data_IF_972456957183
#
_entry.id   IF_972456957183
#
_cell.length_a   1.000
_cell.length_b   1.000
_cell.length_c   1.000
_cell.angle_alpha   90.00
_cell.angle_beta   90.00
_cell.angle_gamma   90.00
#
_symmetry.space_group_name_H-M   'P 1'
#
loop_
_entity.id
_entity.type
_entity.pdbx_description
1 polymer ?
#
# COMPACT_ATOMS: atom_id res chain seq x y z
N UNK A 1 17.23 13.81 24.01
CA UNK A 1 16.42 12.96 23.45
C UNK A 1 16.08 11.84 24.36
N UNK A 2 15.08 11.88 24.87
CA UNK A 2 14.84 10.35 25.64
C UNK A 2 13.77 10.57 26.90
N UNK A 3 12.78 10.04 26.25
CA UNK A 3 11.67 9.61 26.92
C UNK A 3 10.80 11.10 27.01
N UNK A 4 10.04 11.89 27.03
CA UNK A 4 9.23 12.71 27.57
C UNK A 4 8.14 12.13 27.56
N UNK A 5 7.73 11.57 28.80
CA UNK A 5 6.61 10.66 29.12
C UNK A 5 5.17 11.84 29.37
N UNK A 6 4.48 10.86 29.38
CA UNK A 6 2.91 11.55 29.44
C UNK A 6 2.57 12.19 30.71
N UNK A 7 3.13 12.00 31.82
CA UNK A 7 3.87 12.66 32.94
C UNK A 7 4.41 13.88 33.43
N UNK A 8 5.13 14.02 32.34
CA UNK A 8 6.33 15.31 32.39
C UNK A 8 5.24 16.07 32.42
N UNK A 9 4.32 16.18 31.63
CA UNK A 9 3.56 17.33 30.53
C UNK A 9 1.84 16.94 31.51
N UNK A 10 1.61 15.86 32.03
CA UNK A 10 0.07 15.87 32.04
C UNK A 10 0.15 14.99 33.51
N UNK A 11 -0.61 15.69 34.31
CA UNK A 11 -1.28 15.47 35.87
C UNK A 11 -1.62 13.34 34.77
N UNK A 12 -1.29 12.58 36.07
CA UNK A 12 -2.11 11.45 35.02
C UNK A 12 -3.46 10.71 35.71
N UNK A 13 -4.37 11.51 36.02
CA UNK A 13 -5.37 11.47 36.77
C UNK A 13 -6.03 12.32 36.03
N UNK A 14 -6.24 13.61 36.10
CA UNK A 14 -6.75 14.13 35.40
C UNK A 14 -6.56 14.72 33.90
N UNK A 15 -5.53 14.38 33.70
CA UNK A 15 -4.93 14.55 32.28
C UNK A 15 -4.33 15.89 31.93
N UNK A 16 -4.97 16.74 32.98
CA UNK A 16 -4.61 18.18 32.54
C UNK A 16 -2.78 18.40 32.57
N UNK A 17 -2.42 19.34 32.02
CA UNK A 17 -1.21 20.53 31.95
C UNK A 17 -0.92 20.51 33.32
N UNK A 18 0.46 20.10 33.69
CA UNK A 18 0.95 20.13 35.47
C UNK A 18 1.65 21.84 35.34
N UNK A 19 1.47 22.50 34.12
CA UNK A 19 2.01 23.99 33.74
C UNK A 19 1.28 24.53 32.55
N UNK A 20 1.16 26.00 33.10
CA UNK A 20 -0.14 26.63 31.95
C UNK A 20 1.41 27.21 30.78
N UNK A 21 0.83 27.61 29.65
CA UNK A 21 1.37 27.72 28.72
C UNK A 21 3.19 27.71 28.36
N UNK A 22 3.52 28.15 28.04
CA UNK A 22 4.75 27.98 27.97
C UNK A 22 6.23 27.65 28.65
N UNK A 23 5.21 27.97 29.88
CA UNK A 23 6.31 27.14 31.60
C UNK A 23 6.21 25.47 31.41
N UNK A 24 4.99 25.15 30.79
CA UNK A 24 5.35 23.44 30.30
C UNK A 24 5.96 23.07 29.69
N UNK A 25 7.06 23.88 28.94
CA UNK A 25 8.19 23.49 28.06
C UNK A 25 9.29 24.13 28.10
N UNK A 26 9.04 25.15 29.25
CA UNK A 26 10.74 25.77 30.16
C UNK A 26 10.88 24.43 31.29
N UNK A 27 10.10 23.54 31.31
CA UNK A 27 10.72 22.51 32.38
C UNK A 27 12.07 22.08 31.91
N UNK A 28 12.34 21.84 30.68
CA UNK A 28 13.53 21.18 30.21
C UNK A 28 14.21 22.29 28.78
N UNK A 29 13.42 23.21 28.43
CA UNK A 29 14.16 23.72 27.38
C UNK A 29 14.53 25.47 27.81
N UNK A 30 15.43 26.17 27.59
CA UNK A 30 16.13 26.94 28.19
C UNK A 30 15.73 28.36 27.83
N UNK A 31 14.58 29.14 28.50
CA UNK A 31 13.60 30.10 27.87
C UNK A 31 14.31 31.01 27.68
N UNK A 32 15.86 31.83 28.28
CA UNK A 32 16.59 32.42 27.69
C UNK A 32 17.06 32.26 25.87
N UNK A 33 17.40 31.64 25.72
CA UNK A 33 17.14 30.45 24.16
C UNK A 33 15.97 30.48 23.51
N UNK A 34 14.82 29.54 23.63
CA UNK A 34 13.40 29.62 22.97
C UNK A 34 12.73 30.24 23.50
N UNK A 35 12.27 30.68 24.63
CA UNK A 35 11.13 31.59 24.98
C UNK A 35 11.63 33.21 24.76
N UNK A 36 12.64 33.41 23.23
CA UNK A 36 12.68 34.85 22.72
C UNK A 36 12.17 35.10 21.61
N UNK A 37 12.23 36.64 21.30
CA UNK A 37 11.61 37.12 20.22
C UNK A 37 12.57 36.49 18.92
N UNK A 38 13.61 36.52 18.99
CA UNK A 38 14.94 35.55 18.13
C UNK A 38 14.46 34.33 17.62
N UNK A 39 13.50 33.25 18.85
CA UNK A 39 13.26 32.59 18.24
C UNK A 39 12.16 31.90 17.67
N UNK A 40 10.95 32.25 18.24
CA UNK A 40 9.55 32.70 17.70
C UNK A 40 8.79 33.59 16.79
N UNK A 41 9.90 34.72 16.54
CA UNK A 41 10.20 36.11 15.90
C UNK A 41 7.94 36.52 15.98
N UNK A 42 7.68 36.66 17.08
CA UNK A 42 6.04 36.85 17.33
C UNK A 42 6.16 37.61 18.65
N UNK A 43 5.34 38.52 18.93
CA UNK A 43 4.82 39.40 20.05
C UNK A 43 3.75 38.47 21.57
N UNK A 44 4.84 38.76 22.19
CA UNK A 44 3.98 38.23 23.17
C UNK A 44 2.71 39.03 23.72
N UNK A 45 2.41 37.85 24.82
CA UNK A 45 0.96 38.39 25.27
C UNK A 45 1.03 39.68 26.33
N UNK A 46 0.08 40.93 25.52
CA UNK A 46 0.46 41.69 26.66
C UNK A 46 1.29 43.23 25.70
N UNK A 47 1.98 42.68 24.97
CA UNK A 47 2.37 43.70 24.04
C UNK A 47 1.40 44.59 22.71
N UNK A 48 1.87 45.39 22.16
CA UNK A 48 0.78 46.11 21.43
C UNK A 48 1.00 45.51 19.83
N UNK A 49 -0.34 44.87 19.61
CA UNK A 49 0.01 44.28 17.94
C UNK A 49 -1.76 44.04 17.85
N UNK A 50 -1.95 43.72 16.64
CA UNK A 50 -3.43 43.56 16.01
C UNK A 50 -3.05 42.11 16.15
N UNK A 51 -5.04 41.44 16.88
CA UNK A 51 -4.53 39.82 16.60
C UNK A 51 -5.96 39.76 15.51
N UNK A 52 -5.33 38.52 14.99
CA UNK A 52 -5.97 38.15 13.85
C UNK A 52 -7.55 37.72 13.56
N UNK A 53 -8.12 38.19 12.66
CA UNK A 53 -9.49 38.15 12.71
C UNK A 53 -10.35 37.50 11.79
N UNK A 54 -11.56 36.99 11.88
CA UNK A 54 -12.47 36.29 10.90
C UNK A 54 -13.02 37.26 9.74
N UNK A 55 -13.38 37.05 9.36
CA UNK A 55 -13.71 37.44 7.60
C UNK A 55 -14.79 38.37 7.92
N UNK A 56 -15.88 37.65 9.59
CA UNK A 56 -17.15 39.06 10.38
C UNK A 56 -16.29 39.45 11.65
N UNK A 57 -15.14 39.78 11.29
CA UNK A 57 -14.69 40.53 12.36
C UNK A 57 -14.10 39.82 13.93
N UNK A 58 -14.46 38.59 14.20
CA UNK A 58 -14.14 37.91 15.31
C UNK A 58 -12.99 37.41 15.94
N UNK A 59 -12.20 37.93 16.81
CA UNK A 59 -10.80 37.26 17.06
C UNK A 59 -10.42 35.92 17.19
N UNK A 60 -9.83 35.38 16.32
CA UNK A 60 -9.25 33.88 16.16
C UNK A 60 -8.45 33.89 17.00
N UNK A 61 -7.04 34.33 17.11
CA UNK A 61 -5.74 34.29 17.91
C UNK A 61 -5.24 35.94 18.26
N UNK A 62 -5.05 35.58 19.29
CA UNK A 62 -5.00 36.73 20.01
C UNK A 62 -3.15 37.19 19.74
N UNK A 63 -3.11 38.28 20.50
CA UNK A 63 -1.97 38.96 20.84
C UNK A 63 -0.70 38.23 21.36
N UNK A 64 0.54 36.94 21.16
CA UNK A 64 0.69 36.53 22.37
C UNK A 64 0.31 34.90 21.42
N UNK A 65 -0.53 34.67 20.71
CA UNK A 65 -0.74 33.17 20.29
C UNK A 65 0.74 32.72 19.66
N UNK A 66 1.28 33.31 18.83
CA UNK A 66 2.20 32.91 18.28
C UNK A 66 3.50 32.51 18.59
N UNK A 67 3.57 33.21 19.54
CA UNK A 67 4.46 33.16 21.16
C UNK A 67 4.74 31.68 21.97
N UNK A 68 3.56 31.24 21.72
CA UNK A 68 3.68 30.01 22.45
C UNK A 68 4.01 28.84 21.59
N UNK A 69 4.79 27.93 22.78
CA UNK A 69 5.35 27.08 21.84
C UNK A 69 4.40 25.82 21.21
N UNK A 70 3.21 25.44 21.88
CA UNK A 70 2.59 24.69 21.38
C UNK A 70 2.00 24.81 20.00
N UNK A 71 1.94 26.09 19.41
CA UNK A 71 1.23 26.64 18.23
C UNK A 71 2.05 26.32 16.97
N UNK A 72 3.75 26.27 17.37
CA UNK A 72 4.57 26.38 16.26
C UNK A 72 4.99 24.49 16.13
N UNK A 73 4.89 23.84 17.39
CA UNK A 73 5.84 22.83 17.64
C UNK A 73 4.63 21.58 17.93
N UNK A 74 3.58 21.95 18.40
CA UNK A 74 2.29 20.91 18.62
C UNK A 74 0.93 21.20 18.28
N UNK A 75 1.28 21.73 16.85
CA UNK A 75 -0.23 22.30 15.89
C UNK A 75 -1.59 21.36 15.99
N UNK A 76 -2.30 22.19 16.81
CA UNK A 76 -3.60 20.77 17.08
C UNK A 76 -4.62 20.96 15.42
N UNK A 77 -5.42 20.03 16.01
CA UNK A 77 -6.71 20.03 15.20
C UNK A 77 -7.88 19.63 15.61
N UNK A 78 -8.62 19.80 15.33
CA UNK A 78 -10.40 18.71 15.40
C UNK A 78 -10.40 17.34 15.07
N UNK A 79 -10.68 16.65 15.95
CA UNK A 79 -10.32 15.04 15.89
C UNK A 79 -12.13 15.07 15.76
N UNK A 80 -12.20 14.07 14.95
CA UNK A 80 -14.05 13.95 14.52
C UNK A 80 -14.53 14.99 14.64
N UNK A 81 -14.29 16.22 14.68
CA UNK A 81 -14.99 17.64 14.28
C UNK A 81 -15.31 18.42 15.68
N UNK A 82 -15.00 17.49 16.88
CA UNK A 82 -15.66 17.64 18.15
C UNK A 82 -14.85 18.40 19.03
N UNK A 83 -13.58 17.14 18.99
CA UNK A 83 -12.46 17.42 20.03
C UNK A 83 -11.02 17.32 19.16
N UNK A 84 -10.28 18.67 20.55
CA UNK A 84 -9.36 19.23 19.62
C UNK A 84 -8.27 19.07 19.92
N UNK A 85 -7.33 18.37 19.17
CA UNK A 85 -6.08 17.76 19.86
C UNK A 85 -4.46 17.93 19.53
N UNK A 86 -3.60 18.79 19.83
CA UNK A 86 -2.18 19.03 19.48
C UNK A 86 -1.69 17.60 19.32
N UNK A 87 -0.48 18.12 18.36
CA UNK A 87 0.19 16.98 17.28
C UNK A 87 1.12 16.74 18.45
N UNK A 88 1.55 15.12 19.63
CA UNK A 88 2.74 15.31 20.66
C UNK A 88 3.86 14.89 19.58
N UNK A 89 3.37 14.92 18.01
CA UNK A 89 5.05 14.38 17.94
C UNK A 89 6.17 15.77 17.63
N UNK A 90 6.24 16.87 18.24
CA UNK A 90 6.97 17.86 18.72
C UNK A 90 7.67 18.06 17.44
N UNK A 91 6.91 18.89 16.50
CA UNK A 91 7.63 18.84 15.15
C UNK A 91 8.80 20.65 15.13
N UNK A 92 9.41 20.44 14.21
CA UNK A 92 10.04 21.59 13.40
C UNK A 92 9.11 21.98 12.38
N UNK A 93 8.66 23.33 12.60
CA UNK A 93 8.18 24.18 11.19
C UNK A 93 9.07 23.41 10.27
N UNK A 94 8.27 23.05 8.72
CA UNK A 94 8.98 22.83 7.44
C UNK A 94 7.88 23.43 6.51
N UNK A 95 7.88 24.36 6.41
CA UNK A 95 7.13 24.94 4.97
C UNK A 95 7.78 24.34 4.11
N UNK A 96 9.42 24.32 3.67
CA UNK A 96 9.81 23.33 2.26
C UNK A 96 8.92 22.18 2.22
N UNK A 97 8.88 21.67 3.01
CA UNK A 97 7.51 20.02 2.56
C UNK A 97 6.51 20.18 2.66
N UNK A 98 5.51 21.44 3.19
CA UNK A 98 4.29 21.88 2.24
C UNK A 98 4.51 22.09 1.01
N UNK A 99 5.29 23.23 0.58
CA UNK A 99 5.48 23.11 -0.97
C UNK A 99 5.67 21.53 -1.83
N UNK A 100 6.84 21.10 -1.27
CA UNK A 100 7.00 19.97 -2.14
C UNK A 100 5.76 18.45 -1.52
N UNK A 101 5.40 18.14 -0.69
CA UNK A 101 4.45 17.13 -0.13
C UNK A 101 2.87 17.51 0.08
N UNK A 102 2.86 18.70 -0.41
CA UNK A 102 1.54 19.07 -0.10
C UNK A 102 0.83 18.88 1.48
N UNK A 103 1.79 18.74 2.64
CA UNK A 103 1.72 18.31 3.99
C UNK A 103 1.46 19.97 4.79
N UNK A 104 0.37 19.92 5.46
CA UNK A 104 0.13 21.51 6.59
C UNK A 104 0.95 21.69 7.32
N UNK A 105 1.40 23.22 7.17
CA UNK A 105 2.28 23.62 8.55
C UNK A 105 1.61 24.48 9.44
N UNK A 106 2.42 24.72 10.24
CA UNK A 106 2.44 25.57 11.75
C UNK A 106 1.67 27.36 10.93
N UNK A 107 2.34 27.83 10.47
CA UNK A 107 2.73 28.78 9.83
C UNK A 107 1.16 29.13 9.32
N UNK A 108 0.62 28.22 8.17
CA UNK A 108 -0.46 29.05 7.41
C UNK A 108 -1.81 28.52 8.60
N UNK A 109 -1.97 28.31 9.84
CA UNK A 109 -2.90 27.97 10.37
C UNK A 109 -3.45 29.20 10.87
N UNK A 110 -2.32 30.04 10.91
CA UNK A 110 -3.46 31.23 11.96
C UNK A 110 -3.02 32.46 10.67
N UNK A 111 -1.75 32.22 9.53
CA UNK A 111 -1.78 33.34 8.49
C UNK A 111 -2.43 32.13 6.89
N UNK A 112 -3.97 32.11 7.66
CA UNK A 112 -4.57 31.70 6.12
C UNK A 112 -4.99 32.47 5.03
N UNK A 113 -4.40 33.47 4.95
CA UNK A 113 -4.33 34.28 4.15
C UNK A 113 -3.06 34.48 2.77
N UNK A 114 -1.97 33.62 3.56
CA UNK A 114 -0.74 33.35 3.05
C UNK A 114 -0.41 31.95 2.39
N UNK A 115 0.49 31.56 1.58
CA UNK A 115 0.70 31.02 0.92
C UNK A 115 1.91 30.00 1.65
N UNK A 116 2.37 28.58 1.26
CA UNK A 116 3.33 27.88 1.89
C UNK A 116 4.79 28.89 1.55
N UNK A 117 4.64 29.36 0.45
CA UNK A 117 5.96 29.80 -0.18
C UNK A 117 6.01 31.58 0.63
N UNK A 118 5.36 32.51 1.13
CA UNK A 118 4.88 33.07 2.19
C UNK A 118 5.70 32.21 3.68
N UNK A 119 5.25 31.54 3.94
CA UNK A 119 5.83 30.82 5.11
C UNK A 119 7.13 30.34 5.23
N UNK A 120 7.85 29.67 3.70
CA UNK A 120 9.09 29.90 3.51
C UNK A 120 10.67 30.44 3.65
N UNK A 121 9.65 31.61 3.36
CA UNK A 121 10.44 32.69 2.58
C UNK A 121 11.01 33.33 4.33
N UNK A 122 9.57 33.09 5.49
CA UNK A 122 10.15 33.82 6.40
C UNK A 122 10.95 33.21 7.46
N UNK A 123 10.54 31.74 7.06
CA UNK A 123 11.59 30.50 7.82
C UNK A 123 13.39 30.40 7.52
N UNK A 124 13.33 31.25 5.95
CA UNK A 124 14.30 31.00 5.07
C UNK A 124 15.07 32.31 6.09
N UNK A 125 14.61 33.19 5.77
CA UNK A 125 14.94 34.54 6.52
C UNK A 125 15.28 34.59 8.03
N UNK A 126 14.80 34.06 8.92
CA UNK A 126 14.95 33.80 10.37
C UNK A 126 16.32 32.64 10.52
N UNK A 127 15.88 31.85 9.86
CA UNK A 127 16.97 30.62 10.74
C UNK A 127 18.02 29.93 9.34
N UNK A 128 18.14 30.72 8.06
CA UNK A 128 18.81 30.53 7.07
C UNK A 128 18.23 29.08 5.95
N UNK A 129 18.44 29.40 4.60
CA UNK A 129 18.30 28.36 3.74
C UNK A 129 18.74 27.05 3.96
N UNK A 130 19.53 26.72 4.84
CA UNK A 130 19.43 25.28 5.17
C UNK A 130 18.89 24.60 5.92
N UNK A 131 18.58 23.77 5.56
CA UNK A 131 17.52 22.13 5.94
C UNK A 131 17.77 21.01 6.01
N UNK A 132 18.04 20.55 7.21
CA UNK A 132 18.50 19.18 7.24
C UNK A 132 17.19 18.38 5.99
N UNK A 133 18.06 17.33 5.49
CA UNK A 133 16.86 16.31 4.72
C UNK A 133 16.32 15.45 6.00
N UNK A 134 15.07 15.20 4.97
CA UNK A 134 13.58 14.48 5.89
C UNK A 134 12.98 13.71 5.30
N UNK A 135 13.04 12.33 6.15
CA UNK A 135 12.48 11.03 5.86
C UNK A 135 11.45 11.32 5.27
N UNK A 136 10.38 12.60 4.98
CA UNK A 136 9.32 12.64 4.71
C UNK A 136 8.80 12.39 3.09
N UNK A 137 10.22 12.88 2.54
CA UNK A 137 10.85 12.85 0.65
C UNK A 137 10.58 11.59 0.37
N UNK A 138 11.67 10.81 1.58
CA UNK A 138 11.45 9.22 1.12
C UNK A 138 10.34 8.40 1.08
N UNK A 139 9.45 8.71 2.15
CA UNK A 139 7.84 8.29 2.23
C UNK A 139 7.35 8.51 1.10
N UNK A 140 7.33 9.76 0.80
CA UNK A 140 6.44 10.60 -0.28
C UNK A 140 7.06 9.34 -1.67
N UNK A 141 8.13 9.30 -1.79
CA UNK A 141 8.25 8.77 -3.37
C UNK A 141 8.68 7.20 -2.85
N UNK A 142 8.24 6.92 -1.91
CA UNK A 142 7.89 5.47 -1.46
C UNK A 142 6.51 5.08 -2.28
N UNK A 143 5.59 5.91 -1.48
CA UNK A 143 4.06 5.92 -1.68
C UNK A 143 3.64 6.29 -3.19
N UNK A 144 4.54 6.94 -3.67
CA UNK A 144 4.31 7.28 -5.39
C UNK A 144 5.03 6.14 -6.35
N UNK A 145 5.71 5.01 -5.25
CA UNK A 145 6.53 3.62 -5.90
C UNK A 145 7.42 4.24 -7.37
N UNK A 146 7.97 5.30 -6.87
CA UNK A 146 9.11 5.99 -7.61
C UNK A 146 10.00 5.28 -7.80
N UNK A 147 11.21 4.25 -8.76
CA UNK A 147 11.97 3.40 -8.91
C UNK A 147 13.36 3.86 -7.70
N UNK A 148 13.23 5.07 -7.92
CA UNK A 148 14.69 6.20 -7.29
C UNK A 148 14.18 5.56 -5.52
N UNK A 149 13.27 5.60 -5.32
CA UNK A 149 12.87 5.51 -3.74
C UNK A 149 13.57 4.26 -2.86
N UNK A 150 13.55 3.35 -3.74
CA UNK A 150 13.95 1.46 -3.11
C UNK A 150 15.28 1.76 -2.31
N UNK A 151 16.40 2.18 -3.14
CA UNK A 151 17.62 2.03 -1.87
C UNK A 151 17.27 3.13 -0.95
N UNK A 152 16.50 4.17 -0.79
CA UNK A 152 16.32 5.29 0.26
C UNK A 152 15.79 4.66 0.90
N UNK A 153 14.68 3.34 0.50
CA UNK A 153 13.52 3.12 1.64
C UNK A 153 14.59 2.05 2.73
N UNK A 154 15.10 1.58 1.88
CA UNK A 154 15.93 0.12 2.62
C UNK A 154 16.97 0.93 3.35
N UNK A 155 18.18 1.93 3.16
CA UNK A 155 18.51 2.64 4.05
C UNK A 155 17.85 3.31 5.34
N UNK A 156 16.35 3.89 5.03
CA UNK A 156 15.53 4.16 5.89
C UNK A 156 14.95 3.43 7.37
N UNK A 157 14.74 2.33 6.81
CA UNK A 157 14.44 0.68 7.17
C UNK A 157 15.19 1.09 8.44
N UNK A 158 16.44 0.47 7.63
CA UNK A 158 18.00 0.16 8.45
C UNK A 158 18.16 0.97 9.69
N UNK A 159 18.39 2.30 9.79
CA UNK A 159 18.72 3.36 10.35
C UNK A 159 18.15 3.27 11.45
N UNK A 160 18.73 2.98 12.92
CA UNK A 160 17.88 3.42 14.25
C UNK A 160 17.75 4.89 14.65
N UNK A 161 18.50 5.67 14.16
CA UNK A 161 18.58 6.89 14.52
C UNK A 161 16.79 7.42 14.06
N UNK A 162 16.25 6.62 13.60
CA UNK A 162 15.17 6.98 12.87
C UNK A 162 13.84 6.31 14.01
N UNK A 163 12.45 6.87 14.40
CA UNK A 163 11.65 6.26 14.47
C UNK A 163 11.09 5.34 14.29
N UNK A 164 10.88 4.22 15.28
CA UNK A 164 10.46 2.75 14.97
C UNK A 164 9.48 2.83 13.67
N UNK A 165 8.49 3.77 13.90
CA UNK A 165 7.19 4.03 12.96
C UNK A 165 7.90 4.30 11.75
N UNK A 166 8.76 5.22 11.79
CA UNK A 166 9.13 5.92 10.41
C UNK A 166 10.07 4.60 9.85
N UNK A 167 10.74 3.78 9.82
CA UNK A 167 11.59 2.74 9.93
C UNK A 167 10.47 1.32 9.46
N UNK A 168 9.62 1.12 9.82
CA UNK A 168 8.62 -0.20 9.45
C UNK A 168 7.88 0.49 8.56
N UNK A 169 7.30 1.62 8.23
CA UNK A 169 6.93 2.21 7.21
C UNK A 169 7.74 2.28 5.93
N UNK A 170 8.87 2.37 5.85
CA UNK A 170 10.03 2.45 5.01
C UNK A 170 9.73 0.79 4.59
N UNK A 171 9.88 0.28 5.62
CA UNK A 171 10.10 -1.50 4.92
C UNK A 171 8.56 -1.68 4.49
N UNK A 172 7.48 -1.16 4.99
CA UNK A 172 6.23 -1.73 3.93
C UNK A 172 6.43 -1.53 2.89
N UNK A 173 6.76 -0.26 2.88
CA UNK A 173 6.57 0.50 1.21
C UNK A 173 7.72 -0.08 0.17
N UNK A 174 8.57 -1.24 0.76
CA UNK A 174 9.21 -1.73 -0.04
C UNK A 174 8.61 -3.11 -1.11
N UNK A 175 7.26 -2.89 -0.85
CA UNK A 175 6.49 -4.26 -0.96
C UNK A 175 6.16 -4.14 -2.56
N UNK A 176 6.31 -2.93 -3.02
CA UNK A 176 5.58 -3.22 -4.48
C UNK A 176 7.26 -3.47 -5.32
N UNK A 177 8.59 -3.48 -4.69
CA UNK A 177 9.91 -3.30 -4.99
C UNK A 177 10.17 -4.70 -5.93
N UNK A 178 10.94 -4.93 -6.34
CA UNK A 178 11.36 -6.39 -6.74
C UNK A 178 12.25 -7.19 -5.88
N UNK A 179 12.21 -8.35 -5.40
CA UNK A 179 12.53 -9.43 -4.62
C UNK A 179 13.67 -9.47 -4.71
N UNK A 180 14.62 -9.53 -5.09
CA UNK A 180 16.23 -10.07 -5.28
C UNK A 180 16.37 -8.48 -4.15
N UNK A 181 16.40 -7.61 -4.50
CA UNK A 181 17.08 -6.51 -3.77
C UNK A 181 16.54 -6.26 -2.91
N UNK A 182 14.98 -6.73 -2.20
CA UNK A 182 14.98 -6.40 -1.10
C UNK A 182 14.56 -7.39 0.06
N UNK A 183 14.68 -8.73 -0.59
CA UNK A 183 15.10 -9.42 0.55
C UNK A 183 15.85 -9.36 1.49
N UNK A 184 17.00 -8.70 1.33
CA UNK A 184 18.30 -8.87 2.30
C UNK A 184 17.51 -7.52 3.49
N UNK A 185 16.77 -6.81 2.99
CA UNK A 185 16.47 -5.42 4.14
C UNK A 185 15.39 -6.36 5.43
N UNK A 186 14.09 -7.32 4.69
CA UNK A 186 13.69 -8.05 4.89
C UNK A 186 14.32 -9.29 6.22
N UNK A 187 15.04 -10.06 5.38
CA UNK A 187 16.32 -10.73 6.53
C UNK A 187 16.91 -10.02 7.59
N UNK A 188 17.15 -8.62 7.38
CA UNK A 188 17.84 -8.52 8.41
C UNK A 188 16.96 -7.61 9.43
N UNK A 189 15.82 -7.13 9.07
CA UNK A 189 14.37 -6.54 10.04
C UNK A 189 14.11 -7.72 11.06
N UNK A 190 14.40 -9.08 10.46
CA UNK A 190 13.37 -9.97 11.54
C UNK A 190 14.17 -10.52 12.66
N UNK A 191 15.46 -10.13 12.39
CA UNK A 191 16.41 -9.74 13.73
C UNK A 191 16.36 -8.51 14.42
N UNK A 192 15.59 -7.58 14.33
CA UNK A 192 15.91 -6.01 14.53
C UNK A 192 15.52 -6.45 16.19
N UNK A 193 16.20 -5.08 17.27
CA UNK A 193 15.72 -4.88 18.27
C UNK A 193 14.12 -5.31 18.59
N UNK A 194 13.75 -4.00 17.55
CA UNK A 194 12.09 -3.47 17.72
C UNK A 194 11.29 -4.53 17.01
N UNK A 195 10.73 -4.88 17.77
CA UNK A 195 9.21 -5.81 17.50
C UNK A 195 8.44 -5.46 16.52
N UNK A 196 8.24 -4.08 16.14
CA UNK A 196 7.11 -3.55 15.09
C UNK A 196 8.51 -3.91 14.06
N UNK A 197 9.10 -3.39 13.70
CA UNK A 197 10.15 -4.05 12.98
C UNK A 197 10.47 -5.71 12.19
N UNK A 198 10.50 -6.06 13.18
CA UNK A 198 10.39 -7.60 12.99
C UNK A 198 8.96 -8.42 12.82
N UNK A 199 8.00 -7.77 12.98
CA UNK A 199 6.62 -8.09 12.68
C UNK A 199 6.48 -7.76 11.33
N UNK A 200 6.68 -6.22 11.09
CA UNK A 200 6.51 -5.76 9.66
C UNK A 200 7.42 -6.89 8.46
N UNK A 201 8.43 -7.02 9.02
CA UNK A 201 9.14 -7.85 8.08
C UNK A 201 8.53 -9.55 8.05
N UNK A 202 7.95 -10.44 8.81
CA UNK A 202 7.56 -11.31 8.84
C UNK A 202 5.84 -11.45 8.11
N UNK A 203 5.11 -10.05 7.65
CA UNK A 203 3.90 -9.87 6.51
C UNK A 203 4.80 -9.48 5.35
N UNK A 204 6.04 -9.04 5.53
CA UNK A 204 6.23 -8.87 3.98
C UNK A 204 7.47 -10.11 3.40
N UNK A 205 7.35 -10.98 3.63
CA UNK A 205 8.48 -12.90 3.28
C UNK A 205 7.67 -12.68 2.36
N UNK A 206 8.42 -13.02 1.17
CA UNK A 206 7.95 -13.63 -0.49
C UNK A 206 7.72 -15.13 0.39
N UNK A 207 6.55 -15.71 -0.68
CA UNK A 207 6.40 -16.96 -0.07
C UNK A 207 6.67 -17.97 -1.27
N UNK A 208 7.59 -17.64 -2.62
CA UNK A 208 8.37 -18.04 -2.97
C UNK A 208 9.23 -19.19 -2.92
N UNK A 209 10.27 -18.94 -1.87
CA UNK A 209 10.81 -19.76 -1.34
C UNK A 209 10.70 -20.37 -0.14
N UNK A 210 9.44 -20.96 -0.32
CA UNK A 210 8.78 -22.03 0.83
C UNK A 210 9.71 -22.02 2.31
N UNK A 211 10.74 -23.06 1.68
CA UNK A 211 11.72 -23.49 3.33
C UNK A 211 12.68 -22.41 3.52
N UNK A 212 12.89 -21.54 3.19
CA UNK A 212 13.71 -20.51 3.79
C UNK A 212 12.84 -19.42 4.71
N UNK A 213 10.98 -19.27 4.20
CA UNK A 213 10.23 -18.68 4.91
C UNK A 213 9.71 -19.74 6.18
N UNK A 214 9.91 -20.57 5.64
CA UNK A 214 9.31 -21.80 6.82
C UNK A 214 9.89 -21.64 8.14
N UNK A 215 11.26 -21.43 8.23
CA UNK A 215 12.60 -21.22 8.68
C UNK A 215 12.55 -19.83 9.82
N UNK A 216 12.29 -19.08 9.27
CA UNK A 216 12.38 -17.54 9.83
C UNK A 216 10.80 -17.79 10.49
N UNK A 217 9.44 -18.20 9.69
CA UNK A 217 8.47 -18.24 10.76
C UNK A 217 7.98 -18.93 11.75
N UNK A 218 9.18 -20.09 11.33
CA UNK A 218 9.18 -21.14 13.03
C UNK A 218 9.83 -20.60 13.81
N UNK A 219 10.90 -19.79 13.58
CA UNK A 219 11.70 -19.54 14.50
C UNK A 219 11.20 -18.06 15.30
N UNK A 220 10.16 -17.48 14.41
CA UNK A 220 9.65 -16.44 14.68
C UNK A 220 8.60 -16.40 15.76
N UNK A 221 7.82 -18.10 16.20
CA UNK A 221 6.71 -18.13 17.23
C UNK A 221 7.46 -18.48 18.22
N UNK A 222 8.91 -18.27 18.48
CA UNK A 222 9.62 -17.99 20.02
C UNK A 222 9.91 -16.83 20.03
N UNK A 223 9.43 -15.71 19.54
CA UNK A 223 9.61 -14.45 19.70
C UNK A 223 9.08 -13.95 20.86
N UNK A 224 9.86 -12.72 22.22
CA UNK A 224 9.19 -12.56 23.51
C UNK A 224 7.89 -12.09 23.26
N UNK A 225 7.70 -10.96 21.99
CA UNK A 225 6.46 -10.35 21.99
C UNK A 225 5.56 -11.26 21.30
N UNK A 226 4.22 -11.04 21.88
CA UNK A 226 3.01 -12.02 21.45
C UNK A 226 3.33 -11.56 19.81
N UNK A 227 3.01 -9.96 19.90
CA UNK A 227 2.54 -9.63 18.15
C UNK A 227 3.38 -10.26 16.97
N UNK A 228 4.43 -10.52 17.72
CA UNK A 228 5.71 -11.08 16.85
C UNK A 228 5.41 -12.66 16.28
N UNK A 229 4.86 -13.09 17.66
CA UNK A 229 4.28 -14.84 17.13
C UNK A 229 2.72 -14.45 16.75
N UNK A 230 1.81 -14.07 17.53
CA UNK A 230 0.67 -14.09 16.29
C UNK A 230 0.63 -14.24 14.85
N UNK A 231 1.45 -12.93 14.45
CA UNK A 231 2.20 -12.77 12.88
C UNK A 231 2.88 -14.05 12.22
N UNK A 232 3.95 -14.20 13.07
CA UNK A 232 4.37 -15.93 12.32
C UNK A 232 3.39 -17.11 12.43
N UNK A 233 2.58 -17.03 12.90
CA UNK A 233 1.42 -18.54 13.09
C UNK A 233 0.18 -17.72 12.50
N UNK A 234 -0.29 -16.42 11.98
CA UNK A 234 -0.95 -15.86 10.77
C UNK A 234 0.05 -16.42 9.11
N UNK A 235 1.00 -16.21 8.95
CA UNK A 235 1.26 -16.38 7.84
C UNK A 235 2.48 -17.69 7.99
N UNK A 236 2.22 -18.42 9.01
CA UNK A 236 1.81 -19.94 8.17
C UNK A 236 1.31 -20.66 8.09
N UNK A 237 -0.17 -20.23 8.09
CA UNK A 237 -1.42 -20.71 7.52
C UNK A 237 -1.74 -20.70 6.06
N UNK A 238 -0.37 -19.66 5.71
CA UNK A 238 -0.43 -19.59 4.21
C UNK A 238 0.30 -20.53 3.62
N UNK A 239 0.97 -21.50 4.42
CA UNK A 239 1.58 -22.50 3.51
C UNK A 239 1.23 -24.09 3.55
N UNK A 240 1.30 -24.37 2.20
CA UNK A 240 0.66 -25.72 2.25
C UNK A 240 2.02 -26.61 2.29
N UNK A 241 1.59 -27.83 3.02
CA UNK A 241 2.36 -28.89 3.30
C UNK A 241 3.16 -28.61 4.41
N UNK A 242 2.88 -28.00 5.81
CA UNK A 242 3.97 -27.17 6.66
C UNK A 242 4.27 -28.59 7.56
N UNK A 243 5.44 -28.82 7.52
CA UNK A 243 6.03 -29.72 8.37
C UNK A 243 6.79 -28.75 9.90
N UNK A 244 5.72 -29.12 10.73
CA UNK A 244 6.61 -28.19 12.09
C UNK A 244 6.87 -29.82 13.23
N UNK A 245 7.95 -29.77 14.02
CA UNK A 245 8.01 -30.34 15.35
C UNK A 245 7.13 -30.39 16.13
N UNK A 246 7.34 -31.57 17.38
CA UNK A 246 5.93 -30.98 18.63
C UNK A 246 6.38 -30.15 18.69
N UNK A 247 7.53 -29.44 19.08
CA UNK A 247 7.83 -28.07 19.83
C UNK A 247 7.34 -26.96 19.02
N UNK A 248 7.16 -26.87 18.20
CA UNK A 248 7.04 -25.84 17.23
C UNK A 248 5.08 -25.89 17.09
N UNK A 249 4.53 -27.40 16.85
CA UNK A 249 3.23 -27.62 16.99
C UNK A 249 2.49 -26.79 17.86
N UNK A 250 3.15 -26.56 19.04
CA UNK A 250 2.61 -26.56 19.86
C UNK A 250 2.96 -24.81 20.54
N UNK A 251 4.01 -23.97 20.25
CA UNK A 251 3.94 -22.99 19.74
C UNK A 251 2.90 -22.48 18.48
N UNK A 252 2.78 -22.82 17.59
CA UNK A 252 1.77 -22.54 16.61
C UNK A 252 0.68 -22.64 16.56
N UNK A 253 0.06 -23.51 17.47
CA UNK A 253 -1.34 -23.78 18.23
C UNK A 253 -1.87 -22.84 19.02
N UNK A 254 -0.43 -22.57 19.80
CA UNK A 254 -0.74 -21.84 20.99
C UNK A 254 -0.54 -20.13 20.85
N UNK A 255 -0.41 -19.68 19.47
CA UNK A 255 0.21 -18.23 18.91
C UNK A 255 -0.99 -18.15 18.01
N UNK A 256 -1.83 -19.19 17.45
CA UNK A 256 -2.87 -19.04 16.79
C UNK A 256 -4.41 -18.81 16.78
N UNK A 257 -4.40 -20.02 18.21
CA UNK A 257 -5.09 -19.30 19.28
C UNK A 257 -5.31 -17.83 19.66
N UNK A 258 -4.50 -17.60 20.02
CA UNK A 258 -3.46 -15.82 20.69
C UNK A 258 -4.11 -15.12 19.84
N UNK A 259 -4.25 -15.39 18.37
CA UNK A 259 -4.58 -14.54 17.21
C UNK A 259 -6.41 -14.47 17.20
N UNK A 260 -6.58 -16.08 17.26
CA UNK A 260 -7.94 -15.70 17.22
C UNK A 260 -9.00 -15.10 17.82
N UNK A 261 -8.16 -15.03 19.75
CA UNK A 261 -8.41 -14.47 20.77
C UNK A 261 -8.70 -12.91 20.26
N UNK A 262 -7.85 -12.36 19.76
CA UNK A 262 -7.28 -11.18 19.37
C UNK A 262 -8.19 -10.35 18.41
N UNK A 263 -8.33 -11.57 17.53
CA UNK A 263 -9.30 -11.07 16.53
C UNK A 263 -11.26 -10.96 16.75
N UNK A 264 -11.24 -11.73 17.92
CA UNK A 264 -12.55 -11.93 18.66
C UNK A 264 -12.98 -10.83 19.79
N UNK A 265 -11.89 -10.61 20.29
CA UNK A 265 -11.67 -9.46 20.84
C UNK A 265 -12.34 -7.93 20.39
N UNK A 266 -11.73 -7.80 18.76
CA UNK A 266 -12.21 -6.85 18.03
C UNK A 266 -12.96 -7.30 17.18
N UNK A 267 -14.16 -7.95 17.43
CA UNK A 267 -15.03 -8.61 16.71
C UNK A 267 -16.15 -7.56 16.46
N UNK A 268 -16.03 -6.76 16.86
CA UNK A 268 -16.67 -5.39 16.68
C UNK A 268 -16.61 -4.36 15.35
N UNK A 269 -15.37 -5.10 14.52
CA UNK A 269 -14.83 -4.05 13.70
C UNK A 269 -14.62 -5.51 12.59
N UNK A 270 -15.14 -4.47 10.98
CA UNK A 270 -14.73 -5.55 9.93
C UNK A 270 -13.62 -5.65 9.95
N UNK A 271 -12.68 -4.98 9.90
CA UNK A 271 -11.40 -5.78 9.72
C UNK A 271 -10.84 -7.03 10.45
N UNK A 272 -11.37 -7.04 11.77
CA UNK A 272 -11.21 -8.00 12.75
C UNK A 272 -11.72 -9.41 11.88
N UNK A 273 -12.97 -9.07 11.61
CA UNK A 273 -14.06 -10.44 10.77
C UNK A 273 -13.34 -10.89 9.52
N UNK A 274 -13.24 -9.94 9.27
CA UNK A 274 -11.88 -10.25 7.76
C UNK A 274 -10.97 -10.80 7.87
N UNK A 275 -10.32 -10.80 8.98
CA UNK A 275 -8.36 -11.20 8.96
C UNK A 275 -9.24 -12.76 9.44
N UNK A 276 -10.16 -13.04 10.37
CA UNK A 276 -10.99 -14.36 10.66
C UNK A 276 -10.86 -15.03 9.19
N UNK A 277 -11.97 -14.16 8.53
CA UNK A 277 -12.40 -14.90 6.98
C UNK A 277 -11.32 -15.55 6.25
N UNK A 278 -10.13 -14.42 6.28
CA UNK A 278 -8.72 -15.07 5.65
C UNK A 278 -8.01 -16.34 6.29
N UNK A 279 -8.36 -16.27 8.27
CA UNK A 279 -7.43 -17.56 8.60
C UNK A 279 -8.24 -18.36 8.16
N UNK A 280 -9.58 -18.35 8.35
CA UNK A 280 -10.24 -19.76 8.32
C UNK A 280 -10.13 -19.91 6.52
N UNK A 281 -10.05 -19.25 5.54
CA UNK A 281 -9.86 -19.46 4.18
C UNK A 281 -8.67 -20.21 3.76
N UNK A 282 -7.63 -19.96 4.76
CA UNK A 282 -6.21 -20.40 4.73
C UNK A 282 -6.36 -21.64 5.24
N UNK A 283 -7.04 -22.08 6.60
CA UNK A 283 -7.21 -23.18 7.14
C UNK A 283 -7.68 -24.40 6.26
N UNK A 284 -8.11 -23.91 4.91
CA UNK A 284 -9.39 -25.05 4.56
C UNK A 284 -10.85 -25.19 5.14
N UNK A 285 -11.38 -24.02 6.09
CA UNK A 285 -12.50 -24.20 6.50
C UNK A 285 -13.49 -22.99 5.87
N UNK A 286 -13.74 -23.34 4.87
CA UNK A 286 -14.77 -22.09 3.90
C UNK A 286 -16.34 -22.09 4.20
N UNK A 287 -16.77 -22.67 5.10
CA UNK A 287 -17.91 -22.19 5.53
C UNK A 287 -17.84 -21.14 7.00
N UNK A 288 -16.68 -21.57 7.91
CA UNK A 288 -16.21 -20.53 8.78
C UNK A 288 -15.48 -19.09 8.42
N UNK A 289 -15.16 -19.02 7.19
CA UNK A 289 -14.28 -18.02 6.21
C UNK A 289 -15.55 -17.51 5.46
N UNK A 290 -16.74 -17.95 5.28
CA UNK A 290 -18.07 -17.27 4.56
C UNK A 290 -18.10 -16.30 5.68
N UNK A 291 -18.67 -17.16 6.76
CA UNK A 291 -19.56 -16.59 7.54
C UNK A 291 -18.57 -15.06 8.06
N UNK A 292 -17.73 -15.29 8.72
CA UNK A 292 -16.66 -13.94 9.17
C UNK A 292 -16.44 -12.96 7.77
N UNK A 293 -16.23 -13.24 6.95
CA UNK A 293 -16.41 -12.13 5.16
C UNK A 293 -18.05 -11.14 5.73
N UNK A 294 -19.13 -12.42 5.84
CA UNK A 294 -20.13 -11.87 6.11
C UNK A 294 -20.63 -11.37 7.49
N UNK A 295 -20.05 -11.08 8.07
CA UNK A 295 -20.04 -10.70 9.76
C UNK A 295 -19.35 -9.31 9.21
N UNK A 296 -18.17 -9.12 8.66
CA UNK A 296 -17.29 -7.72 8.28
C UNK A 296 -18.34 -7.33 7.39
N UNK A 297 -18.90 -7.21 6.13
CA UNK A 297 -19.89 -6.53 5.43
C UNK A 297 -20.92 -6.12 6.39
N UNK A 298 -21.81 -6.66 7.15
CA UNK A 298 -22.82 -6.69 7.78
C UNK A 298 -22.54 -5.60 8.97
N UNK A 299 -20.71 -5.30 9.79
CA UNK A 299 -20.40 -4.48 10.55
C UNK A 299 -19.89 -3.00 9.31
N UNK A 300 -19.21 -3.22 8.44
CA UNK A 300 -19.14 -2.44 7.39
C UNK A 300 -19.09 -2.86 5.75
N UNK A 301 -20.52 -1.83 5.25
CA UNK A 301 -20.93 -2.92 3.94
C UNK A 301 -20.17 -1.67 2.95
N UNK A 302 -19.33 -0.78 3.40
CA UNK A 302 -18.12 0.05 2.30
C UNK A 302 -16.69 -0.89 2.87
N UNK A 303 -16.29 -1.74 3.52
CA UNK A 303 -15.15 -2.61 3.24
C UNK A 303 -15.16 -3.56 2.71
N UNK A 304 -15.29 -2.88 0.88
CA UNK A 304 -14.70 -3.99 -0.25
C UNK A 304 -14.10 -4.89 0.20
N UNK A 305 -12.24 -4.95 1.19
CA UNK A 305 -11.73 -5.98 1.39
C UNK A 305 -12.60 -7.20 1.67
N UNK A 306 -13.46 -7.02 2.35
CA UNK A 306 -13.94 -8.44 2.38
C UNK A 306 -14.95 -9.00 1.36
N UNK A 307 -15.89 -7.63 0.86
CA UNK A 307 -16.69 -8.47 0.02
C UNK A 307 -15.47 -9.42 -1.34
N UNK A 308 -14.09 -8.25 -1.47
CA UNK A 308 -13.40 -9.11 -3.06
C UNK A 308 -12.95 -10.44 -2.19
N UNK A 309 -13.18 -10.71 -1.07
CA UNK A 309 -12.32 -11.85 -0.75
C UNK A 309 -13.11 -13.40 -0.64
N UNK A 310 -14.95 -12.65 0.10
CA UNK A 310 -15.59 -13.64 -0.32
C UNK A 310 -16.34 -13.72 -1.97
N UNK A 311 -16.23 -12.95 -2.18
CA UNK A 311 -16.26 -13.27 -3.50
C UNK A 311 -15.27 -13.89 -4.80
N UNK A 312 -13.87 -14.05 -4.30
CA UNK A 312 -12.81 -14.87 -4.35
C UNK A 312 -13.20 -16.55 -3.96
N UNK A 313 -13.95 -16.21 -2.12
CA UNK A 313 -13.98 -17.63 -1.91
C UNK A 313 -15.18 -18.59 -2.89
N UNK A 314 -15.97 -17.38 -2.80
CA UNK A 314 -17.78 -17.82 -3.72
C UNK A 314 -17.13 -18.30 -5.42
N UNK A 315 -16.14 -18.14 -5.60
CA UNK A 315 -15.68 -18.84 -7.33
C UNK A 315 -15.24 -19.63 -7.33
N UNK A 316 -14.45 -19.97 -5.93
CA UNK A 316 -13.44 -21.49 -6.11
C UNK A 316 -14.45 -22.49 -5.38
N UNK A 317 -15.79 -22.18 -4.86
CA UNK A 317 -16.79 -23.02 -4.32
C UNK A 317 -17.75 -23.16 -5.70
N UNK A 318 -17.54 -22.69 -6.85
CA UNK A 318 -19.00 -22.74 -7.85
C UNK A 318 -19.54 -21.52 -7.94
N UNK A 319 -19.78 -21.14 -6.88
CA UNK A 319 -20.92 -19.75 -6.50
C UNK A 319 -21.09 -18.99 -7.44
N UNK A 320 -20.60 -19.03 -8.94
CA UNK A 320 -20.65 -17.86 -9.83
C UNK A 320 -21.36 -16.53 -9.70
N UNK A 321 -23.11 -17.24 -9.56
CA UNK A 321 -23.68 -15.75 -9.44
C UNK A 321 -23.62 -14.68 -8.27
N UNK A 322 -23.25 -15.22 -6.76
CA UNK A 322 -22.71 -14.80 -5.66
C UNK A 322 -21.47 -14.03 -5.87
N UNK A 323 -20.98 -14.71 -6.48
CA UNK A 323 -19.38 -13.63 -7.02
C UNK A 323 -19.57 -12.53 -7.85
N UNK A 324 -20.61 -12.52 -8.43
CA UNK A 324 -21.24 -11.64 -9.75
C UNK A 324 -21.87 -10.39 -8.68
N UNK A 325 -22.25 -11.01 -7.66
CA UNK A 325 -23.28 -9.88 -7.19
C UNK A 325 -22.05 -9.01 -6.34
N UNK A 326 -21.41 -9.69 -5.45
CA UNK A 326 -20.14 -8.87 -4.88
C UNK A 326 -19.11 -7.53 -5.64
N UNK A 327 -18.75 -8.65 -6.98
CA UNK A 327 -17.57 -8.11 -7.67
C UNK A 327 -18.40 -6.70 -8.38
N UNK A 328 -19.63 -6.62 -8.76
CA UNK A 328 -20.11 -5.67 -9.30
C UNK A 328 -20.72 -4.49 -8.65
N UNK A 329 -21.03 -5.00 -7.06
CA UNK A 329 -20.88 -3.95 -5.87
C UNK A 329 -19.52 -3.06 -5.47
N UNK A 330 -18.51 -3.90 -5.56
CA UNK A 330 -17.68 -3.39 -5.16
C UNK A 330 -16.81 -2.65 -6.83
N UNK A 331 -17.30 -2.67 -7.60
CA UNK A 331 -17.17 -1.64 -8.73
C UNK A 331 -17.51 -0.77 -9.01
N UNK A 332 -19.20 -1.01 -8.25
CA UNK A 332 -20.47 0.44 -8.90
C UNK A 332 -18.81 1.70 -7.67
N UNK A 333 -19.23 1.08 -6.37
CA UNK A 333 -18.37 1.86 -5.53
C UNK A 333 -16.90 2.52 -5.60
N UNK A 334 -16.29 1.55 -6.39
CA UNK A 334 -14.35 1.47 -6.36
C UNK A 334 -14.00 1.85 -7.98
N UNK A 335 -14.74 2.52 -8.94
CA UNK A 335 -14.59 2.30 -10.37
C UNK A 335 -12.94 1.72 -10.98
N UNK A 336 -11.94 2.47 -9.49
CA UNK A 336 -10.66 2.73 -9.50
C UNK A 336 -10.06 1.33 -9.42
N UNK A 337 -10.67 0.14 -8.75
CA UNK A 337 -10.43 -0.78 -8.72
C UNK A 337 -9.98 -1.86 -9.72
N UNK A 338 -8.83 -1.55 -10.53
CA UNK A 338 -8.87 -2.27 -11.52
C UNK A 338 -9.18 -4.05 -11.84
N UNK A 339 -8.23 -4.27 -11.03
CA UNK A 339 -7.87 -5.57 -10.79
C UNK A 339 -9.52 -6.49 -10.20
N UNK A 340 -10.29 -5.69 -9.72
CA UNK A 340 -11.67 -6.14 -9.33
C UNK A 340 -12.33 -6.25 -10.28
N UNK A 341 -12.24 -5.38 -11.87
CA UNK A 341 -12.63 -5.26 -13.25
C UNK A 341 -12.22 -6.25 -13.43
N UNK A 342 -10.90 -6.32 -14.00
CA UNK A 342 -10.32 -7.83 -14.60
C UNK A 342 -11.43 -9.14 -13.87
N UNK A 343 -11.15 -9.35 -12.72
CA UNK A 343 -12.07 -10.54 -12.07
C UNK A 343 -13.39 -10.63 -12.45
N UNK A 344 -14.35 -9.56 -12.25
CA UNK A 344 -15.24 -9.85 -12.88
C UNK A 344 -15.45 -9.89 -14.46
N UNK A 345 -14.74 -9.25 -15.36
CA UNK A 345 -14.44 -9.31 -16.15
C UNK A 345 -14.11 -10.63 -17.24
N UNK A 346 -13.15 -11.49 -15.89
CA UNK A 346 -13.00 -13.01 -16.27
C UNK A 346 -14.02 -13.75 -15.96
N UNK A 347 -14.83 -13.76 -15.22
CA UNK A 347 -16.11 -14.12 -14.42
C UNK A 347 -17.18 -14.06 -15.40
N UNK A 348 -17.79 -12.64 -16.36
CA UNK A 348 -18.55 -12.30 -17.19
C UNK A 348 -18.10 -14.00 -18.07
N UNK A 349 -17.19 -13.31 -19.07
CA UNK A 349 -16.87 -14.63 -19.46
C UNK A 349 -16.82 -15.94 -19.68
N UNK A 350 -16.56 -16.25 -18.39
CA UNK A 350 -16.64 -17.86 -17.95
C UNK A 350 -18.13 -18.44 -17.94
N UNK A 351 -18.88 -17.43 -17.75
CA UNK A 351 -20.68 -17.02 -18.01
C UNK A 351 -21.23 -16.70 -19.49
N UNK A 352 -20.20 -17.03 -20.36
CA UNK A 352 -20.36 -16.42 -21.51
C UNK A 352 -21.13 -15.23 -21.95
N UNK A 353 -20.97 -14.20 -20.83
CA UNK A 353 -21.86 -12.77 -21.08
C UNK A 353 -20.17 -12.13 -21.77
N UNK A 354 -20.31 -12.38 -23.41
CA UNK A 354 -18.94 -12.05 -23.76
C UNK A 354 -18.70 -10.08 -24.12
N UNK A 355 -19.59 -10.01 -24.69
CA UNK A 355 -19.68 -8.19 -24.71
C UNK A 355 -19.44 -8.03 -23.35
N UNK A 356 -20.23 -8.21 -22.22
CA UNK A 356 -20.03 -7.06 -20.96
C UNK A 356 -18.58 -7.57 -20.42
N UNK A 357 -18.16 -8.62 -20.51
CA UNK A 357 -16.74 -9.05 -20.42
C UNK A 357 -15.50 -8.48 -20.67
N UNK A 358 -15.86 -8.06 -22.08
CA UNK A 358 -15.08 -7.16 -23.24
C UNK A 358 -14.81 -5.72 -22.55
N UNK A 359 -16.26 -5.32 -22.05
CA UNK A 359 -15.98 -4.06 -21.29
C UNK A 359 -15.10 -3.64 -19.90
N UNK A 360 -15.38 -4.83 -19.15
CA UNK A 360 -14.66 -4.74 -18.05
C UNK A 360 -13.53 -5.09 -18.37
N UNK A 361 -12.76 -5.75 -19.10
CA UNK A 361 -11.30 -6.57 -19.52
C UNK A 361 -10.70 -5.26 -19.94
N UNK A 362 -11.54 -4.34 -20.66
CA UNK A 362 -11.40 -3.27 -21.50
C UNK A 362 -11.00 -2.08 -20.36
N UNK A 363 -11.33 -1.91 -19.43
CA UNK A 363 -11.36 -0.87 -18.24
C UNK A 363 -10.36 -1.55 -17.67
N UNK A 364 -10.31 -2.38 -17.35
CA UNK A 364 -9.01 -3.35 -16.77
C UNK A 364 -7.58 -2.82 -17.09
N UNK A 365 -7.42 -3.05 -18.74
CA UNK A 365 -6.29 -2.96 -19.43
C UNK A 365 -6.37 -1.48 -19.16
N UNK A 366 -7.12 -0.49 -19.07
CA UNK A 366 -6.78 0.92 -19.47
C UNK A 366 -6.18 1.44 -18.29
N UNK A 367 -6.76 1.27 -16.84
CA UNK A 367 -5.98 1.44 -15.82
C UNK A 367 -4.72 0.47 -15.02
N UNK A 368 -4.14 -0.81 -16.13
CA UNK A 368 -3.55 -1.73 -15.71
C UNK A 368 -2.65 -1.71 -16.96
N UNK A 369 -2.08 -0.71 -17.68
CA UNK A 369 -0.88 -0.38 -18.82
C UNK A 369 0.06 -1.47 -19.01
N UNK A 370 0.40 -1.98 -17.74
CA UNK A 370 1.67 -2.59 -17.89
C UNK A 370 1.33 -4.06 -17.57
N UNK A 371 0.38 -4.74 -17.42
CA UNK A 371 -0.22 -5.74 -16.92
C UNK A 371 -0.38 -6.55 -18.14
N UNK A 372 0.73 -7.58 -18.84
CA UNK A 372 0.59 -8.32 -19.79
C UNK A 372 -0.66 -9.21 -19.91
N UNK A 373 -0.81 -10.10 -18.95
CA UNK A 373 -1.70 -10.77 -18.90
C UNK A 373 -3.75 -10.31 -19.08
N UNK A 374 -3.67 -8.97 -18.80
CA UNK A 374 -5.05 -8.22 -18.90
C UNK A 374 -5.20 -8.15 -20.62
N UNK A 375 -3.62 -7.49 -21.55
CA UNK A 375 -4.12 -7.30 -22.56
C UNK A 375 -4.52 -8.32 -23.57
N UNK A 376 -3.30 -9.55 -22.90
CA UNK A 376 -3.68 -10.87 -23.26
C UNK A 376 -5.15 -11.22 -23.23
N UNK A 377 -5.79 -11.60 -22.14
CA UNK A 377 -7.12 -12.25 -21.98
C UNK A 377 -8.14 -11.00 -22.76
N UNK A 378 -7.98 -9.66 -22.50
CA UNK A 378 -8.66 -8.89 -23.44
C UNK A 378 -8.60 -9.04 -25.42
N UNK A 379 -7.34 -9.58 -25.73
CA UNK A 379 -7.06 -9.88 -26.82
C UNK A 379 -8.05 -11.00 -27.24
N UNK A 380 -7.78 -11.94 -26.58
CA UNK A 380 -8.27 -13.02 -26.84
C UNK A 380 -9.50 -12.99 -27.16
N UNK A 381 -10.28 -12.24 -25.89
CA UNK A 381 -11.85 -12.06 -26.07
C UNK A 381 -12.42 -11.59 -26.84
N UNK A 382 -11.81 -10.30 -27.72
CA UNK A 382 -12.00 -9.36 -28.72
C UNK A 382 -12.03 -10.29 -30.31
N UNK A 383 -10.72 -11.14 -30.15
CA UNK A 383 -10.85 -11.89 -31.34
C UNK A 383 -11.68 -12.99 -31.34
N UNK A 384 -12.43 -13.55 -30.06
CA UNK A 384 -13.77 -14.57 -30.61
C UNK A 384 -15.03 -13.53 -30.66
N UNK A 385 -14.98 -12.43 -30.11
CA UNK A 385 -16.05 -11.31 -30.46
C UNK A 385 -16.25 -10.78 -31.99
N UNK A 386 -14.88 -11.35 -32.71
CA UNK A 386 -14.47 -10.61 -34.45
C UNK A 386 -14.36 -8.83 -34.02
N UNK A 387 -14.06 -8.76 -33.21
CA UNK A 387 -13.16 -6.95 -33.36
C UNK A 387 -11.91 -7.07 -33.22
N UNK A 388 -11.67 -7.11 -35.08
CA UNK A 388 -10.06 -7.63 -35.32
C UNK A 388 -8.94 -6.48 -34.97
N UNK A 389 -9.28 -4.87 -35.08
CA UNK A 389 -8.38 -4.39 -34.55
C UNK A 389 -8.03 -3.98 -33.20
N UNK A 390 -9.00 -3.95 -32.46
CA UNK A 390 -8.81 -3.72 -31.01
C UNK A 390 -8.32 -5.13 -30.31
N UNK A 391 -8.21 -6.56 -31.14
CA UNK A 391 -8.17 -7.37 -30.72
C UNK A 391 -6.25 -7.80 -31.23
N UNK A 392 -6.04 -6.91 -32.36
CA UNK A 392 -4.59 -6.96 -32.74
C UNK A 392 -3.99 -6.11 -31.80
N UNK A 393 -4.41 -4.66 -31.52
CA UNK A 393 -3.82 -4.12 -30.56
C UNK A 393 -3.77 -4.41 -29.19
N UNK A 394 -4.59 -5.34 -28.30
CA UNK A 394 -4.32 -5.94 -27.37
C UNK A 394 -3.48 -7.29 -27.24
N UNK A 395 -3.35 -7.61 -27.82
CA UNK A 395 -2.51 -9.10 -28.10
C UNK A 395 -0.93 -8.32 -28.31
N UNK A 396 -0.98 -7.57 -29.36
CA UNK A 396 0.49 -7.14 -29.86
C UNK A 396 0.90 -6.21 -28.29
N UNK A 397 -0.11 -5.49 -26.89
CA UNK A 397 0.41 -4.66 -26.18
C UNK A 397 0.73 -5.88 -25.49
N UNK A 398 0.30 -7.13 -25.15
CA UNK A 398 0.68 -8.07 -24.61
C UNK A 398 2.04 -8.79 -24.60
N UNK A 399 2.32 -8.97 -26.07
CA UNK A 399 3.60 -9.15 -26.63
C UNK A 399 4.62 -8.32 -26.28
N UNK A 400 4.44 -7.03 -26.78
CA UNK A 400 5.04 -5.98 -26.25
C UNK A 400 5.72 -5.83 -24.70
N UNK A 401 4.68 -6.02 -24.15
CA UNK A 401 5.51 -6.14 -22.43
C UNK A 401 6.01 -7.56 -21.87
N UNK A 402 5.97 -8.82 -22.77
CA UNK A 402 6.19 -9.80 -22.48
C UNK A 402 6.96 -10.53 -23.38
N UNK A 403 7.71 -9.89 -24.62
CA UNK A 403 8.70 -10.39 -25.95
C UNK A 403 9.02 -11.70 -26.00
N UNK A 404 8.87 -12.70 -25.08
CA UNK A 404 9.30 -13.80 -24.94
C UNK A 404 8.82 -14.93 -24.90
N UNK A 405 7.47 -14.59 -23.98
CA UNK A 405 6.28 -15.50 -23.82
C UNK A 405 5.50 -15.64 -24.59
N UNK A 406 5.62 -17.71 -24.94
CA UNK A 406 5.56 -18.56 -25.77
C UNK A 406 3.21 -18.74 -26.16
N UNK A 407 2.90 -18.56 -24.93
CA UNK A 407 1.19 -18.48 -25.00
C UNK A 407 0.90 -16.97 -25.93
N UNK A 408 1.69 -15.82 -25.63
CA UNK A 408 1.19 -14.38 -26.17
C UNK A 408 1.91 -14.61 -27.88
N UNK A 409 2.85 -15.20 -27.83
CA UNK A 409 2.99 -15.81 -29.35
C UNK A 409 2.28 -16.53 -30.27
N UNK A 410 1.92 -17.64 -29.64
CA UNK A 410 1.20 -18.36 -30.31
C UNK A 410 -0.01 -17.66 -30.62
N UNK A 411 -0.95 -16.69 -29.36
CA UNK A 411 -2.13 -15.85 -29.25
C UNK A 411 -2.09 -15.16 -30.78
N UNK A 412 -0.44 -14.48 -30.72
CA UNK A 412 -0.66 -13.48 -31.75
C UNK A 412 -0.43 -14.21 -33.58
N UNK A 413 0.35 -15.42 -33.42
CA UNK A 413 0.60 -16.41 -34.62
C UNK A 413 -0.78 -16.88 -34.69
N UNK A 414 -1.46 -17.43 -34.36
CA UNK A 414 -3.04 -17.75 -34.46
C UNK A 414 -4.04 -16.42 -34.91
N UNK A 415 -3.97 -15.22 -34.43
CA UNK A 415 -4.80 -14.43 -34.49
C UNK A 415 -4.32 -13.67 -36.32
N UNK A 416 -3.09 -14.32 -36.60
CA UNK A 416 -2.68 -13.82 -38.35
C UNK A 416 -3.01 -14.66 -38.85
N UNK A 417 -2.82 -15.94 -38.70
CA UNK A 417 -3.16 -16.96 -39.74
C UNK A 417 -4.69 -17.15 -39.99
N UNK A 418 -5.53 -16.56 -38.75
CA UNK A 418 -7.42 -16.73 -38.76
C UNK A 418 -7.23 -16.01 -40.10
N UNK A 419 -6.51 -14.99 -40.14
CA UNK A 419 -6.95 -13.75 -41.12
C UNK A 419 -6.15 -13.76 -42.70
N UNK A 420 -5.73 -14.90 -42.87
CA UNK A 420 -4.22 -14.88 -43.61
C UNK A 420 -3.24 -13.80 -43.78
N UNK A 421 -2.60 -13.75 -43.01
CA UNK A 421 -1.59 -12.58 -43.00
C UNK A 421 -0.75 -12.91 -42.45
N UNK A 422 -0.27 -13.96 -43.41
CA UNK A 422 0.99 -15.03 -43.43
C UNK A 422 2.21 -13.98 -43.27
N UNK A 423 2.51 -12.94 -43.45
CA UNK A 423 3.68 -12.51 -43.75
C UNK A 423 3.69 -11.71 -41.87
N UNK A 424 2.89 -11.72 -41.90
CA UNK A 424 2.97 -11.25 -40.02
C UNK A 424 3.21 -12.21 -39.24
N UNK A 425 2.34 -13.32 -39.53
CA UNK A 425 2.46 -14.50 -38.56
C UNK A 425 4.12 -15.29 -39.64
N UNK A 426 4.72 -15.20 -39.99
CA UNK A 426 5.94 -15.49 -40.19
C UNK A 426 6.65 -15.21 -39.25
N UNK A 427 7.15 -13.34 -38.89
CA UNK A 427 7.34 -12.97 -38.43
C UNK A 427 7.46 -13.46 -36.94
N UNK A 428 6.41 -13.71 -36.23
CA UNK A 428 6.04 -14.23 -35.17
C UNK A 428 6.44 -15.64 -34.67
N UNK A 429 6.22 -16.79 -35.76
CA UNK A 429 6.73 -18.08 -35.90
C UNK A 429 8.62 -18.02 -35.98
N UNK A 430 9.37 -16.59 -36.74
CA UNK A 430 10.67 -16.31 -36.44
C UNK A 430 11.10 -16.16 -34.92
N UNK A 431 10.11 -15.11 -34.70
CA UNK A 431 10.67 -14.66 -33.08
C UNK A 431 10.54 -16.59 -31.72
N UNK A 432 9.05 -17.03 -31.76
CA UNK A 432 8.90 -17.99 -31.31
C UNK A 432 10.61 -19.18 -31.18
N UNK A 433 11.23 -19.41 -32.41
CA UNK A 433 11.89 -19.70 -32.37
C UNK A 433 13.35 -19.04 -31.82
N UNK A 434 13.61 -17.98 -31.76
CA UNK A 434 14.38 -17.34 -31.27
C UNK A 434 14.34 -17.28 -29.90
N UNK A 435 13.41 -16.97 -29.24
CA UNK A 435 12.97 -17.47 -27.54
C UNK A 435 13.11 -18.10 -27.20
N UNK A 436 13.08 -19.63 -28.11
CA UNK A 436 12.88 -20.78 -27.05
C UNK A 436 14.01 -22.00 -28.20
N UNK A 437 15.20 -21.87 -28.34
CA UNK A 437 15.59 -22.96 -29.40
C UNK A 437 15.98 -24.42 -28.74
N UNK A 438 15.46 -25.72 -29.22
CA UNK A 438 14.76 -25.34 -30.36
C UNK A 438 13.27 -25.23 -29.92
N UNK A 439 12.56 -24.79 -30.91
CA UNK A 439 11.22 -24.70 -31.20
C UNK A 439 10.43 -25.18 -31.91
N UNK A 440 10.35 -26.31 -31.86
CA UNK A 440 9.18 -27.61 -33.03
C UNK A 440 8.43 -26.43 -33.81
N UNK A 441 7.32 -26.27 -32.76
CA UNK A 441 5.95 -25.51 -33.02
C UNK A 441 6.35 -24.22 -33.71
N UNK A 442 7.02 -23.40 -33.46
CA UNK A 442 7.94 -22.19 -34.22
C UNK A 442 8.25 -22.67 -35.81
N UNK A 443 9.09 -23.56 -35.66
CA UNK A 443 9.64 -24.13 -37.26
C UNK A 443 8.27 -24.68 -37.97
N UNK A 444 7.22 -25.66 -37.26
CA UNK A 444 6.55 -26.37 -38.26
C UNK A 444 5.36 -25.36 -38.77
N UNK A 445 5.28 -24.27 -37.64
CA UNK A 445 4.32 -22.63 -37.98
C UNK A 445 5.25 -22.22 -39.02
N UNK A 446 6.15 -22.24 -39.01
CA UNK A 446 7.11 -21.12 -40.19
C UNK A 446 6.97 -22.45 -41.45
N UNK A 447 7.41 -23.30 -41.45
CA UNK A 447 7.33 -24.33 -42.72
C UNK A 447 5.91 -24.40 -43.42
N UNK A 448 4.47 -24.89 -42.52
CA UNK A 448 3.46 -24.24 -42.94
C UNK A 448 3.48 -22.71 -43.95
N UNK A 449 3.52 -21.44 -43.19
CA UNK A 449 4.01 -19.86 -43.49
C UNK A 449 4.07 -19.98 -44.44
N UNK A 450 5.47 -20.84 -45.17
CA UNK A 450 6.23 -20.84 -46.44
C UNK A 450 5.32 -21.54 -47.42
N UNK A 451 4.63 -22.52 -47.17
CA UNK A 451 4.14 -23.27 -48.15
C UNK A 451 2.93 -22.36 -48.60
N UNK A 452 2.08 -21.37 -47.56
CA UNK A 452 0.80 -20.76 -48.17
C UNK A 452 1.23 -19.41 -48.75
N UNK A 453 3.04 -18.88 -48.76
CA UNK A 453 3.17 -17.27 -49.51
C UNK A 453 3.54 -18.03 -50.28
N UNK A 454 4.38 -19.02 -50.94
CA UNK A 454 4.41 -19.85 -52.63
C UNK A 454 3.16 -19.76 -52.89
N UNK A 455 2.20 -20.37 -52.11
CA UNK A 455 0.92 -20.69 -52.92
C UNK A 455 -0.05 -19.25 -53.59
N UNK A 456 0.34 -18.25 -52.79
CA UNK A 456 0.09 -16.84 -52.63
C UNK A 456 1.07 -16.15 -54.52
N UNK A 457 2.18 -16.28 -54.51
CA UNK A 457 2.54 -15.76 -55.99
C UNK A 457 2.90 -16.73 -57.15
N UNK A 458 1.88 -17.85 -56.67
CA UNK A 458 1.57 -18.74 -58.25
C UNK A 458 0.03 -18.01 -58.60
#
# INVERSE_FOLDING_TARGET
>A
ERDVRCSDCHDVHSIRTIKEGNALCLQCHRADTYDTREHHFHKKKGEKGDPIKSANGRVIYDVGTGAQCVQCHMPGRYYMGIDYRPDHSLRIPRPDLSIKLGTPNACNRCHEDKTEGWSDEYITKWYGPGRRAHYGTIIDAGRKRLPSAQQDLIRLAADPLYPVIVRATALSLLRPYPPPETSPAYEAALVDDEALIRRTALDLLNLSETNRKTTHLTAALYDPVKAVRLEAARRLTEISDLQLDDSQKKKYQAALLGYQESMDYSGDFAFARHNLGNLYANLHQPERSVENYRAAIRIDNQFFPAKVNLAMLYNQLGRKDETEVLLREVVESHPELYEVQYSLGLLLAEKKQYVAAAQYLAAAAAGMPDHARVHYNLGMLLDFLQRDTAAQSALLRALELEPVNMQYLNAVAEFYLKRHRYREAKKIAESMIAAQPPNHLGQDLLKYINRKLEAENQ
#
